data_IF_948901473334
#
_entry.id   IF_948901473334
#
_cell.length_a   1.000
_cell.length_b   1.000
_cell.length_c   1.000
_cell.angle_alpha   90.00
_cell.angle_beta   90.00
_cell.angle_gamma   90.00
#
_symmetry.space_group_name_H-M   'P 1'
#
loop_
_entity.id
_entity.type
_entity.pdbx_description
1 polymer ?
#
# COMPACT_ATOMS: atom_id res chain seq x y z
N UNK A 1 -13.60 -26.59 -14.80
CA UNK A 1 -13.71 -25.55 -16.19
C UNK A 1 -15.00 -24.38 -16.02
N UNK A 2 -14.80 -23.54 -15.94
CA UNK A 2 -15.54 -22.21 -16.45
C UNK A 2 -15.32 -21.26 -16.98
N UNK A 3 -15.92 -21.20 -18.08
CA UNK A 3 -15.68 -19.93 -19.04
C UNK A 3 -16.08 -18.72 -18.85
N UNK A 4 -15.03 -17.84 -19.11
CA UNK A 4 -15.34 -16.38 -19.00
C UNK A 4 -16.53 -16.03 -20.71
N UNK A 5 -17.63 -15.70 -20.32
CA UNK A 5 -18.84 -15.17 -21.40
C UNK A 5 -18.93 -13.61 -21.21
N UNK A 6 -18.27 -12.63 -20.44
CA UNK A 6 -18.60 -11.27 -20.34
C UNK A 6 -17.68 -10.97 -19.65
N UNK A 7 -17.02 -9.39 -20.19
CA UNK A 7 -16.08 -8.69 -19.39
C UNK A 7 -16.34 -7.40 -19.68
N UNK A 8 -17.17 -6.54 -18.47
CA UNK A 8 -17.45 -5.27 -19.03
C UNK A 8 -16.68 -4.30 -18.02
N UNK A 9 -16.21 -3.14 -18.43
CA UNK A 9 -15.60 -1.98 -18.13
C UNK A 9 -16.57 -0.73 -17.76
N UNK A 10 -16.72 -0.13 -16.84
CA UNK A 10 -17.34 1.57 -16.80
C UNK A 10 -16.63 2.38 -15.74
N UNK A 11 -16.41 3.68 -15.70
CA UNK A 11 -15.77 4.48 -15.04
C UNK A 11 -16.72 4.78 -13.71
N UNK A 12 -16.28 5.36 -12.79
CA UNK A 12 -16.70 5.09 -11.53
C UNK A 12 -15.69 6.40 -10.63
N UNK A 13 -16.08 7.08 -9.94
CA UNK A 13 -15.34 7.95 -9.03
C UNK A 13 -14.15 7.20 -7.53
N UNK A 14 -13.25 7.55 -7.55
CA UNK A 14 -12.67 7.17 -6.50
C UNK A 14 -12.38 7.79 -5.43
N UNK A 15 -11.98 7.90 -4.10
CA UNK A 15 -12.10 8.21 -2.75
C UNK A 15 -11.94 10.11 -3.10
N UNK A 16 -11.31 10.55 -3.75
CA UNK A 16 -10.68 12.03 -4.09
C UNK A 16 -11.59 12.59 -5.12
N UNK A 17 -12.25 11.79 -5.80
CA UNK A 17 -13.45 12.51 -6.76
C UNK A 17 -12.97 12.29 -8.13
N UNK A 18 -11.70 11.93 -8.46
CA UNK A 18 -11.20 11.38 -9.92
C UNK A 18 -12.11 10.37 -10.26
N UNK A 19 -11.70 10.22 -11.59
CA UNK A 19 -12.21 8.73 -12.29
C UNK A 19 -11.20 7.61 -11.93
N UNK A 20 -11.62 7.05 -12.14
CA UNK A 20 -10.92 5.82 -11.97
C UNK A 20 -11.61 4.13 -12.65
N UNK A 21 -11.30 2.77 -13.27
CA UNK A 21 -11.97 1.89 -13.92
C UNK A 21 -12.47 0.85 -12.97
N UNK A 22 -13.87 0.51 -12.91
CA UNK A 22 -14.58 -0.78 -12.41
C UNK A 22 -14.44 -1.87 -13.78
N UNK A 23 -14.86 -3.12 -13.18
CA UNK A 23 -14.36 -4.41 -14.13
C UNK A 23 -15.81 -5.17 -13.67
N UNK A 24 -16.01 -5.79 -14.05
CA UNK A 24 -17.19 -7.20 -14.25
C UNK A 24 -16.91 -8.20 -14.95
N UNK A 25 -16.56 -9.48 -13.94
CA UNK A 25 -16.14 -10.58 -15.03
C UNK A 25 -17.63 -11.76 -15.20
N UNK A 26 -17.94 -12.12 -15.96
CA UNK A 26 -18.95 -13.41 -15.62
C UNK A 26 -19.02 -14.42 -16.59
N UNK A 27 -18.86 -15.52 -15.72
CA UNK A 27 -18.96 -16.62 -16.24
C UNK A 27 -20.39 -17.75 -16.95
N UNK A 28 -19.73 -18.80 -17.11
CA UNK A 28 -21.07 -19.43 -18.03
C UNK A 28 -21.96 -19.91 -17.35
N UNK A 29 -21.63 -20.53 -15.77
CA UNK A 29 -22.39 -20.79 -15.28
C UNK A 29 -22.85 -20.12 -13.55
N UNK A 30 -22.43 -18.51 -14.21
CA UNK A 30 -22.97 -17.76 -13.14
C UNK A 30 -22.77 -16.82 -12.48
N UNK A 31 -21.37 -17.02 -12.32
CA UNK A 31 -20.32 -16.92 -10.96
C UNK A 31 -19.99 -15.39 -12.03
N UNK A 32 -19.88 -14.16 -10.50
CA UNK A 32 -19.78 -13.23 -10.67
C UNK A 32 -18.46 -12.21 -10.18
N UNK A 33 -17.57 -11.37 -10.91
CA UNK A 33 -16.85 -10.62 -9.75
C UNK A 33 -16.44 -9.78 -10.36
N UNK A 34 -16.46 -8.64 -9.06
CA UNK A 34 -16.70 -6.90 -9.45
C UNK A 34 -15.02 -6.25 -9.12
N UNK A 35 -14.34 -5.65 -9.60
CA UNK A 35 -12.94 -5.05 -9.03
C UNK A 35 -13.16 -3.57 -9.57
N UNK A 36 -12.70 -2.68 -8.55
CA UNK A 36 -12.66 -1.00 -9.11
C UNK A 36 -10.76 -1.08 -8.86
N UNK A 37 -10.08 -0.61 -9.72
CA UNK A 37 -8.32 -0.21 -9.38
C UNK A 37 -8.50 0.96 -8.93
N UNK A 38 -7.97 0.62 -7.52
CA UNK A 38 -6.83 2.06 -7.03
C UNK A 38 -6.26 3.10 -7.87
N UNK A 39 -5.83 4.24 -7.41
CA UNK A 39 -5.26 5.44 -8.16
C UNK A 39 -4.06 6.48 -7.51
N UNK A 40 -2.72 6.51 -7.83
CA UNK A 40 -1.59 7.25 -7.30
C UNK A 40 -1.98 8.61 -7.05
N UNK A 41 -1.30 9.17 -6.26
CA UNK A 41 -1.37 10.66 -6.50
C UNK A 41 0.08 11.06 -6.65
N UNK A 42 1.36 10.45 -5.74
CA UNK A 42 2.59 10.27 -6.52
C UNK A 42 2.90 8.81 -7.16
N UNK A 43 3.46 8.95 -7.89
CA UNK A 43 3.95 7.78 -9.05
C UNK A 43 5.20 7.50 -9.23
N UNK A 44 5.90 6.53 -8.60
CA UNK A 44 6.89 6.36 -8.89
C UNK A 44 7.63 6.22 -10.42
N UNK A 45 8.53 6.71 -10.86
CA UNK A 45 9.02 6.77 -12.20
C UNK A 45 8.70 5.76 -13.17
N UNK A 46 9.28 4.61 -12.50
CA UNK A 46 9.12 3.05 -12.90
C UNK A 46 7.82 2.41 -12.76
N UNK A 47 6.57 3.25 -11.94
CA UNK A 47 5.29 1.90 -12.37
C UNK A 47 4.48 2.10 -13.14
N UNK A 48 3.97 0.91 -13.84
CA UNK A 48 2.99 0.86 -15.02
C UNK A 48 2.17 1.68 -14.95
N UNK A 49 1.92 2.15 -16.49
CA UNK A 49 0.88 2.80 -16.71
C UNK A 49 -0.39 2.71 -16.44
N UNK A 50 -1.04 4.13 -15.38
CA UNK A 50 -2.55 4.09 -15.44
C UNK A 50 -2.71 5.11 -16.78
N UNK A 51 -3.72 4.31 -17.59
CA UNK A 51 -3.89 5.20 -18.67
C UNK A 51 -5.34 5.95 -18.29
N UNK A 52 -4.78 7.17 -18.86
CA UNK A 52 -5.48 8.67 -18.65
C UNK A 52 -6.18 9.11 -20.25
N UNK A 53 -7.45 9.75 -20.35
CA UNK A 53 -7.54 10.08 -20.99
C UNK A 53 -7.24 11.47 -22.24
N UNK A 54 -6.76 12.37 -21.36
CA UNK A 54 -5.86 13.65 -21.34
C UNK A 54 -6.75 14.82 -21.77
N UNK A 55 -8.25 14.31 -21.60
CA UNK A 55 -9.17 15.59 -22.56
C UNK A 55 -9.21 16.44 -20.94
N UNK A 56 -8.65 17.77 -21.02
CA UNK A 56 -8.66 18.69 -20.48
C UNK A 56 -10.33 19.42 -20.65
N UNK A 57 -11.32 18.82 -21.50
CA UNK A 57 -12.38 19.55 -21.41
C UNK A 57 -13.35 18.54 -19.81
N UNK A 58 -12.80 17.31 -20.00
CA UNK A 58 -13.48 16.14 -18.84
C UNK A 58 -12.75 16.33 -17.87
N UNK A 59 -12.84 15.57 -16.35
CA UNK A 59 -12.50 15.81 -15.39
C UNK A 59 -10.95 15.97 -15.39
N UNK A 60 -10.51 17.39 -15.25
CA UNK A 60 -9.62 17.88 -16.05
C UNK A 60 -8.00 17.25 -16.95
N UNK A 61 -8.89 15.80 -17.88
CA UNK A 61 -7.95 15.30 -18.11
C UNK A 61 -7.59 14.18 -17.46
N UNK A 62 -8.22 13.53 -16.16
CA UNK A 62 -8.17 12.43 -15.37
C UNK A 62 -9.22 11.18 -15.69
N UNK A 63 -9.93 11.43 -17.00
CA UNK A 63 -10.62 10.39 -17.22
C UNK A 63 -9.85 9.20 -18.18
N UNK A 64 -10.99 7.68 -17.75
CA UNK A 64 -10.28 6.68 -18.24
C UNK A 64 -11.34 6.27 -19.21
N UNK A 65 -11.92 6.67 -20.03
CA UNK A 65 -12.63 6.19 -20.79
C UNK A 65 -11.78 4.94 -21.89
N UNK A 66 -10.85 5.99 -22.23
CA UNK A 66 -9.43 5.24 -23.06
C UNK A 66 -9.36 3.45 -22.48
N UNK A 67 -9.36 3.63 -21.13
CA UNK A 67 -8.96 2.17 -20.66
C UNK A 67 -10.24 1.47 -20.35
N UNK A 68 -11.49 2.14 -20.50
CA UNK A 68 -12.54 1.50 -20.62
C UNK A 68 -12.92 0.92 -21.93
N UNK A 69 -12.74 1.52 -22.58
CA UNK A 69 -12.83 0.89 -24.31
C UNK A 69 -11.84 -0.25 -24.39
N UNK A 70 -10.75 -0.03 -23.87
CA UNK A 70 -9.43 -1.29 -24.41
C UNK A 70 -9.73 -2.47 -23.82
N UNK A 71 -10.72 -2.56 -22.82
CA UNK A 71 -11.76 -3.58 -21.50
C UNK A 71 -12.83 -4.00 -22.24
N UNK A 72 -13.36 -3.19 -23.04
CA UNK A 72 -14.83 -3.50 -23.97
C UNK A 72 -14.45 -4.18 -24.85
N UNK A 73 -13.66 -3.20 -25.40
CA UNK A 73 -13.75 -3.37 -27.37
C UNK A 73 -12.32 -4.69 -27.46
N UNK A 74 -11.63 -4.57 -26.61
CA UNK A 74 -10.22 -5.68 -27.12
C UNK A 74 -10.16 -6.70 -26.26
N UNK A 75 -9.88 -6.30 -24.75
CA UNK A 75 -9.82 -7.33 -23.94
C UNK A 75 -11.14 -8.60 -23.69
N UNK A 76 -11.74 -7.89 -23.51
CA UNK A 76 -13.06 -8.85 -23.63
C UNK A 76 -13.37 -9.99 -24.50
N UNK A 77 -12.80 -9.22 -25.99
CA UNK A 77 -12.71 -10.03 -26.90
C UNK A 77 -11.98 -11.50 -27.21
N UNK A 78 -10.62 -11.09 -26.40
CA UNK A 78 -9.73 -12.46 -26.27
C UNK A 78 -9.92 -12.91 -25.02
N UNK A 79 -10.92 -12.59 -24.28
CA UNK A 79 -10.91 -13.55 -22.87
C UNK A 79 -11.75 -14.43 -23.29
N UNK A 80 -13.23 -13.98 -23.72
CA UNK A 80 -14.38 -15.04 -24.08
C UNK A 80 -13.73 -16.60 -24.73
N UNK A 81 -14.40 -17.12 -23.67
CA UNK A 81 -14.15 -18.81 -23.62
C UNK A 81 -12.65 -19.02 -22.93
N UNK A 82 -11.92 -18.42 -22.16
CA UNK A 82 -10.87 -18.84 -21.38
C UNK A 82 -11.40 -18.99 -20.21
N UNK A 83 -10.93 -20.16 -19.83
CA UNK A 83 -11.44 -20.44 -18.53
C UNK A 83 -10.72 -19.90 -17.02
N UNK A 84 -11.81 -19.72 -16.50
CA UNK A 84 -11.73 -18.30 -15.49
C UNK A 84 -10.83 -18.21 -14.37
N UNK A 85 -10.59 -20.33 -14.04
CA UNK A 85 -9.60 -20.98 -12.92
C UNK A 85 -7.83 -20.30 -13.88
N UNK A 86 -7.68 -20.25 -14.49
CA UNK A 86 -6.36 -20.00 -15.83
C UNK A 86 -6.05 -18.65 -15.73
N UNK A 87 -5.90 -18.25 -14.14
CA UNK A 87 -5.06 -16.80 -13.94
C UNK A 87 -3.91 -16.62 -14.60
N UNK A 88 -2.78 -17.53 -14.85
CA UNK A 88 -1.78 -17.12 -15.23
C UNK A 88 -2.44 -16.69 -16.42
N UNK A 89 -2.85 -18.02 -17.63
CA UNK A 89 -3.29 -17.46 -18.72
C UNK A 89 -4.11 -15.89 -19.30
N UNK A 90 -4.87 -15.88 -18.14
CA UNK A 90 -5.66 -14.72 -18.01
C UNK A 90 -4.79 -13.56 -18.43
N UNK A 91 -4.00 -13.07 -17.32
CA UNK A 91 -2.99 -12.11 -17.28
C UNK A 91 -2.01 -12.30 -18.41
N UNK A 92 -1.58 -13.27 -18.67
CA UNK A 92 -0.96 -13.11 -19.46
C UNK A 92 -1.21 -13.06 -21.06
N UNK A 93 -2.44 -13.51 -21.27
CA UNK A 93 -3.15 -12.79 -22.85
C UNK A 93 -3.16 -11.27 -22.66
N UNK A 94 -3.83 -10.43 -21.55
CA UNK A 94 -3.83 -9.27 -21.60
C UNK A 94 -2.09 -8.99 -21.94
N UNK A 95 -1.04 -8.91 -20.61
CA UNK A 95 0.08 -8.63 -20.93
C UNK A 95 1.10 -8.80 -22.35
N UNK A 96 0.92 -9.74 -23.26
CA UNK A 96 0.91 -10.38 -24.60
C UNK A 96 0.19 -8.82 -25.31
N UNK A 97 -0.86 -8.74 -25.29
CA UNK A 97 -1.93 -8.25 -26.27
C UNK A 97 -1.37 -6.24 -25.74
N UNK A 98 -1.11 -6.04 -24.99
CA UNK A 98 -0.32 -4.99 -24.61
C UNK A 98 1.12 -4.86 -25.29
N UNK A 99 1.91 -5.66 -24.90
CA UNK A 99 3.32 -6.01 -25.98
C UNK A 99 4.28 -4.88 -25.11
N UNK A 100 4.10 -4.45 -24.81
CA UNK A 100 4.77 -2.84 -23.87
C UNK A 100 5.34 -3.36 -22.62
N UNK A 101 6.65 -2.90 -21.96
CA UNK A 101 7.29 -3.09 -20.59
C UNK A 101 6.40 -2.91 -19.48
N UNK A 102 5.77 -1.39 -19.74
CA UNK A 102 4.75 -0.66 -18.92
C UNK A 102 3.75 -0.54 -18.81
N UNK A 103 2.43 -1.55 -19.90
CA UNK A 103 1.01 -1.73 -19.74
C UNK A 103 0.61 -0.14 -20.52
N UNK A 104 1.64 0.70 -21.04
CA UNK A 104 1.38 1.82 -21.82
C UNK A 104 0.10 2.53 -22.84
N UNK A 105 -0.21 1.00 -23.81
CA UNK A 105 -0.90 0.73 -24.71
C UNK A 105 -2.18 0.42 -24.39
N UNK A 106 -2.90 -0.58 -23.47
CA UNK A 106 -3.52 -1.14 -22.71
C UNK A 106 -4.22 -0.40 -21.37
N UNK A 107 -3.21 0.17 -20.88
CA UNK A 107 -2.85 0.76 -19.46
C UNK A 107 -2.93 -0.45 -18.45
N UNK A 108 -2.19 -0.19 -17.05
CA UNK A 108 -2.26 -1.38 -16.25
C UNK A 108 -3.67 -0.97 -15.21
N UNK A 109 -3.80 0.07 -15.39
CA UNK A 109 -5.63 0.15 -14.85
C UNK A 109 -6.36 -0.70 -15.93
N UNK A 110 -6.61 -0.96 -16.83
CA UNK A 110 -7.58 -1.77 -17.72
C UNK A 110 -6.98 -3.40 -16.97
N UNK A 111 -6.02 -3.60 -17.45
CA UNK A 111 -5.54 -5.10 -17.41
C UNK A 111 -5.75 -5.65 -15.76
N UNK A 112 -5.24 -4.57 -14.60
CA UNK A 112 -5.48 -4.93 -13.32
C UNK A 112 -7.17 -5.19 -13.14
N UNK A 113 -7.87 -4.13 -13.47
CA UNK A 113 -9.51 -4.52 -13.37
C UNK A 113 -9.72 -5.68 -13.76
N UNK A 114 -9.50 -6.44 -15.06
CA UNK A 114 -10.26 -7.47 -15.31
C UNK A 114 -8.98 -8.39 -14.57
N UNK A 115 -8.09 -9.03 -14.32
CA UNK A 115 -7.18 -9.37 -13.60
C UNK A 115 -8.10 -9.36 -11.93
N UNK A 116 -8.41 -9.10 -10.78
CA UNK A 116 -8.91 -8.75 -10.01
C UNK A 116 -10.08 -9.48 -9.79
N UNK A 117 -11.28 -9.08 -11.40
CA UNK A 117 -12.69 -9.44 -11.65
C UNK A 117 -12.30 -10.97 -11.63
N UNK A 118 -11.52 -11.45 -12.68
CA UNK A 118 -11.44 -12.89 -13.07
C UNK A 118 -11.57 -13.52 -12.07
N UNK A 119 -9.90 -12.92 -10.70
CA UNK A 119 -10.05 -13.67 -9.77
C UNK A 119 -11.17 -14.06 -8.70
N UNK A 120 -11.84 -12.73 -8.63
CA UNK A 120 -13.10 -12.54 -7.87
C UNK A 120 -14.20 -13.41 -8.64
N UNK A 121 -14.43 -13.81 -9.63
CA UNK A 121 -15.37 -14.61 -10.15
C UNK A 121 -15.10 -16.17 -10.02
N UNK A 122 -13.66 -16.41 -9.93
CA UNK A 122 -13.23 -17.57 -9.81
C UNK A 122 -13.54 -18.34 -8.73
N UNK A 123 -13.23 -17.25 -7.64
CA UNK A 123 -13.76 -17.69 -6.34
C UNK A 123 -14.74 -17.60 -5.88
N UNK A 124 -15.38 -16.99 -6.46
CA UNK A 124 -17.00 -17.35 -6.66
C UNK A 124 -17.62 -18.59 -7.30
N UNK A 125 -16.95 -18.94 -8.48
CA UNK A 125 -17.05 -20.28 -8.81
C UNK A 125 -16.84 -21.77 -8.11
N UNK A 126 -15.93 -21.35 -6.99
CA UNK A 126 -15.24 -22.84 -6.83
C UNK A 126 -16.22 -22.18 -4.81
N UNK A 127 -16.96 -21.29 -4.74
CA UNK A 127 -17.97 -21.22 -3.63
C UNK A 127 -16.46 -20.45 -1.99
N UNK A 128 -15.34 -19.86 -2.92
CA UNK A 128 -14.21 -20.23 -1.61
C UNK A 128 -14.29 -18.54 -1.83
N UNK A 129 -13.61 -18.08 -0.22
CA UNK A 129 -13.83 -16.96 0.24
C UNK A 129 -12.52 -16.18 -0.88
N UNK A 130 -12.27 -15.06 -1.39
CA UNK A 130 -11.26 -14.36 -2.06
C UNK A 130 -9.67 -14.87 -1.54
N UNK A 131 -9.88 -15.04 -0.36
CA UNK A 131 -8.17 -14.83 0.31
C UNK A 131 -8.10 -16.55 0.41
N UNK A 132 -8.81 -17.46 0.69
CA UNK A 132 -8.82 -18.60 0.50
C UNK A 132 -8.38 -19.30 -1.08
N UNK A 133 -8.98 -18.69 -1.62
CA UNK A 133 -9.25 -19.22 -3.15
C UNK A 133 -7.58 -18.49 -3.84
N UNK A 134 -7.18 -17.54 -3.76
CA UNK A 134 -5.87 -17.27 -4.19
C UNK A 134 -4.64 -18.22 -3.08
N UNK A 135 -4.64 -18.01 -1.86
CA UNK A 135 -3.72 -18.23 -0.93
C UNK A 135 -3.73 -19.63 -0.42
N UNK A 136 -4.69 -20.61 -0.50
CA UNK A 136 -4.92 -21.71 -0.15
C UNK A 136 -5.06 -22.62 1.27
N UNK A 137 -4.92 -23.18 1.04
CA UNK A 137 -5.44 -23.72 2.58
C UNK A 137 -4.43 -23.33 3.73
N UNK A 138 -3.23 -22.90 3.56
CA UNK A 138 -2.44 -21.95 4.55
C UNK A 138 -2.80 -20.30 4.75
N UNK A 139 -3.62 -19.94 4.02
CA UNK A 139 -4.31 -18.60 4.12
C UNK A 139 -4.87 -18.18 5.00
N UNK A 140 -4.06 -17.98 6.29
CA UNK A 140 -4.66 -17.46 7.44
C UNK A 140 -3.65 -16.86 8.10
N UNK A 141 -2.62 -16.09 7.80
CA UNK A 141 -2.00 -14.99 8.57
C UNK A 141 -2.55 -13.61 8.35
N UNK A 142 -3.20 -13.00 9.75
CA UNK A 142 -3.52 -11.75 9.56
C UNK A 142 -2.90 -10.33 10.02
N UNK A 143 -2.44 -9.48 8.59
CA UNK A 143 -1.52 -8.53 9.00
C UNK A 143 -1.58 -7.95 10.37
N UNK A 144 -0.22 -6.82 10.54
CA UNK A 144 -0.53 -6.15 11.42
C UNK A 144 -0.63 -4.98 11.02
N UNK A 145 -1.78 -4.19 10.95
CA UNK A 145 -2.10 -2.93 10.57
C UNK A 145 -0.93 -1.77 10.62
N UNK A 146 -0.60 -1.00 9.80
CA UNK A 146 0.47 -0.12 9.50
C UNK A 146 -0.51 1.47 9.24
N UNK A 147 -1.15 1.91 10.55
CA UNK A 147 -1.99 2.81 10.66
C UNK A 147 -1.66 4.07 10.44
N UNK A 148 -1.92 4.97 8.91
CA UNK A 148 -1.66 6.65 8.78
C UNK A 148 -2.08 7.48 9.50
N UNK A 149 -1.51 8.24 10.64
CA UNK A 149 -2.21 8.50 11.76
C UNK A 149 -2.18 10.61 11.55
N UNK A 150 -1.02 10.32 10.99
CA UNK A 150 -0.58 12.16 10.26
C UNK A 150 -0.04 11.76 9.47
N UNK A 151 -0.26 13.39 8.49
CA UNK A 151 0.03 13.46 7.00
C UNK A 151 0.92 14.61 7.08
N UNK A 152 2.18 14.69 6.31
CA UNK A 152 2.58 15.62 5.88
C UNK A 152 3.10 15.50 4.94
N UNK A 153 4.18 16.33 4.14
CA UNK A 153 4.48 15.85 2.86
C UNK A 153 4.01 16.57 1.98
N UNK A 154 3.41 15.92 0.18
CA UNK A 154 2.86 16.21 -0.56
C UNK A 154 1.35 16.14 -0.02
N UNK A 155 0.91 15.17 1.01
CA UNK A 155 -0.17 15.06 1.64
C UNK A 155 -0.71 15.67 2.41
N UNK A 156 -0.32 16.95 2.77
CA UNK A 156 -0.63 17.79 3.69
C UNK A 156 0.10 18.91 3.25
N UNK A 157 -0.78 20.08 4.00
CA UNK A 157 0.09 21.87 3.55
C UNK A 157 0.94 21.89 5.05
N UNK A 158 0.99 20.64 6.37
CA UNK A 158 1.59 21.00 6.73
C UNK A 158 4.00 21.17 6.97
N UNK A 159 4.41 22.10 7.45
CA UNK A 159 5.72 21.96 7.18
C UNK A 159 6.42 20.78 7.68
N UNK A 160 6.59 19.23 7.37
CA UNK A 160 7.02 18.41 7.85
C UNK A 160 7.36 17.86 6.54
N UNK A 161 8.64 17.46 6.21
CA UNK A 161 8.99 16.57 5.50
C UNK A 161 8.55 15.30 4.72
N UNK A 162 8.32 14.46 6.34
CA UNK A 162 7.89 13.12 6.00
C UNK A 162 6.30 13.14 5.97
N UNK A 163 6.44 12.31 4.99
CA UNK A 163 4.90 11.68 4.21
C UNK A 163 3.66 11.31 5.13
N UNK A 164 3.67 10.45 5.77
CA UNK A 164 3.32 9.40 6.71
C UNK A 164 3.65 9.26 8.13
N UNK A 165 2.96 9.45 8.91
CA UNK A 165 3.46 9.37 10.39
C UNK A 165 2.49 7.88 10.58
N UNK A 166 2.69 7.03 10.61
CA UNK A 166 2.24 5.81 11.01
C UNK A 166 2.34 4.90 12.39
N UNK A 167 1.63 4.17 13.38
CA UNK A 167 1.48 2.92 14.26
C UNK A 167 1.03 2.17 13.73
N UNK A 168 1.76 1.10 14.69
CA UNK A 168 1.80 -0.58 14.45
C UNK A 168 1.67 -0.62 15.50
N UNK A 169 0.77 -1.36 16.15
CA UNK A 169 -0.32 -2.13 17.08
C UNK A 169 0.49 -3.30 17.57
N UNK A 170 1.72 -3.75 17.34
CA UNK A 170 2.68 -5.34 17.33
C UNK A 170 2.37 -5.74 18.41
N UNK A 171 2.07 -5.26 19.58
CA UNK A 171 2.09 -6.03 20.83
C UNK A 171 0.32 -6.79 21.09
N UNK A 172 -0.16 -6.42 20.01
CA UNK A 172 -1.76 -6.75 20.20
C UNK A 172 -2.19 -8.21 19.98
N UNK A 173 -2.98 -9.27 20.75
CA UNK A 173 -2.91 -10.79 20.63
C UNK A 173 -3.66 -10.83 19.63
N UNK A 174 -4.41 -10.20 18.87
CA UNK A 174 -5.41 -10.23 17.35
C UNK A 174 -5.57 -9.17 16.73
N UNK A 175 -5.55 -9.34 15.52
CA UNK A 175 -5.95 -8.14 14.35
C UNK A 175 -6.87 -7.54 14.72
N UNK A 176 -8.33 -8.27 15.40
CA UNK A 176 -9.55 -7.30 15.70
C UNK A 176 -8.38 -6.15 17.35
N UNK A 177 -7.78 -6.99 18.23
CA UNK A 177 -7.30 -6.12 19.29
C UNK A 177 -6.46 -4.80 18.80
N UNK A 178 -5.47 -5.45 17.71
CA UNK A 178 -4.83 -4.40 16.97
C UNK A 178 -5.48 -2.83 16.30
N UNK A 179 -6.74 -3.35 15.52
CA UNK A 179 -7.27 -2.35 15.40
C UNK A 179 -8.28 -1.59 16.15
N UNK A 180 -8.83 -2.09 17.48
CA UNK A 180 -9.53 -1.51 18.51
C UNK A 180 -8.29 -0.47 19.09
N UNK A 181 -6.89 -0.78 19.14
CA UNK A 181 -6.05 -0.24 19.84
C UNK A 181 -5.24 1.19 19.30
N UNK A 182 -4.89 1.04 17.91
CA UNK A 182 -5.06 2.30 16.75
C UNK A 182 -5.94 2.79 16.26
N UNK A 183 -7.21 2.15 16.83
CA UNK A 183 -8.66 3.67 16.69
C UNK A 183 -8.77 4.36 18.57
N UNK A 184 -8.19 3.71 19.18
CA UNK A 184 -8.32 4.10 20.29
C UNK A 184 -7.27 5.16 20.48
N UNK A 185 -5.71 5.37 19.51
CA UNK A 185 -4.64 6.21 19.79
C UNK A 185 -5.29 6.63 18.76
N UNK A 186 -6.14 6.69 17.51
CA UNK A 186 -6.61 8.14 17.12
C UNK A 186 -7.39 9.27 17.43
N UNK A 187 -8.35 8.31 18.15
CA UNK A 187 -9.33 9.20 19.29
C UNK A 187 -8.64 9.88 20.34
N UNK A 188 -7.67 9.83 20.82
CA UNK A 188 -6.98 10.48 21.86
C UNK A 188 -6.06 11.41 21.06
N UNK A 189 -5.49 10.94 19.70
CA UNK A 189 -4.28 11.98 19.23
C UNK A 189 -5.49 13.22 18.71
N UNK A 190 -6.75 12.84 17.76
CA UNK A 190 -7.44 13.86 17.86
C UNK A 190 -7.84 14.88 19.17
N UNK A 191 -7.88 14.40 20.41
CA UNK A 191 -7.99 14.56 21.23
C UNK A 191 -7.20 16.25 21.56
N UNK A 192 -5.94 15.67 21.17
CA UNK A 192 -4.80 16.01 21.94
C UNK A 192 -3.93 17.44 21.13
N UNK A 193 -4.79 16.87 19.60
CA UNK A 193 -4.65 18.50 18.52
C UNK A 193 -5.61 19.21 18.80
N UNK A 194 -6.62 18.84 19.35
CA UNK A 194 -7.83 19.89 19.60
C UNK A 194 -7.34 20.31 20.82
N UNK A 195 -6.90 20.28 21.82
CA UNK A 195 -6.60 20.77 23.02
C UNK A 195 -5.23 21.62 23.04
N UNK A 196 -4.31 21.05 21.73
CA UNK A 196 -3.74 22.32 21.20
C UNK A 196 -3.55 23.25 20.42
N UNK A 197 -5.01 23.38 20.35
CA UNK A 197 -5.61 24.55 18.95
C UNK A 197 -5.25 24.01 17.42
N UNK A 198 -4.33 22.79 17.15
CA UNK A 198 -3.95 22.24 15.84
C UNK A 198 -5.45 21.61 15.62
N UNK A 199 -5.27 21.64 13.79
CA UNK A 199 -6.02 21.17 12.93
C UNK A 199 -6.66 19.43 12.83
N UNK A 200 -7.78 18.82 13.44
CA UNK A 200 -8.17 17.69 13.41
C UNK A 200 -8.86 17.52 11.73
N UNK A 201 -8.69 18.35 11.11
CA UNK A 201 -9.09 17.65 9.50
C UNK A 201 -8.31 16.60 9.32
N UNK A 202 -8.29 15.58 8.20
CA UNK A 202 -8.19 14.39 8.04
C UNK A 202 -7.89 14.81 6.37
N UNK A 203 -6.40 14.28 6.37
CA UNK A 203 -6.20 14.23 4.38
C UNK A 203 -6.55 12.75 3.46
N UNK A 204 -6.45 12.45 2.24
CA UNK A 204 -6.76 11.67 1.55
C UNK A 204 -6.61 10.15 2.14
N UNK A 205 -6.13 9.95 2.94
CA UNK A 205 -5.34 8.56 3.58
C UNK A 205 -6.96 8.38 5.52
N UNK A 206 -6.88 9.58 5.52
CA UNK A 206 -7.73 9.51 7.05
C UNK A 206 -6.76 10.09 8.07
N UNK A 207 -5.43 10.00 7.94
CA UNK A 207 -4.98 10.71 8.97
C UNK A 207 -4.84 12.10 9.10
N UNK A 208 -5.04 12.65 10.48
CA UNK A 208 -4.70 14.29 10.55
C UNK A 208 -3.75 15.27 10.01
N UNK A 209 -3.73 16.25 9.67
CA UNK A 209 -3.28 17.15 8.60
C UNK A 209 -2.86 18.07 9.92
N UNK A 210 -2.35 18.11 11.02
CA UNK A 210 -1.48 19.44 11.84
C UNK A 210 -0.52 20.35 11.22
N UNK A 211 -0.38 21.49 11.78
CA UNK A 211 0.62 21.86 11.43
C UNK A 211 1.53 22.16 12.72
N UNK A 212 2.46 21.06 12.34
CA UNK A 212 3.18 20.75 13.24
C UNK A 212 4.40 21.28 13.92
N UNK A 213 5.65 21.66 14.63
CA UNK A 213 6.66 22.47 14.49
C UNK A 213 7.82 21.67 13.15
N UNK A 214 7.97 20.27 13.47
CA UNK A 214 8.56 19.54 12.36
C UNK A 214 8.10 18.13 12.69
N UNK A 215 9.36 17.42 12.81
CA UNK A 215 9.08 15.68 12.41
C UNK A 215 9.07 14.93 13.77
N UNK A 216 9.63 15.67 14.83
CA UNK A 216 9.53 15.16 16.48
C UNK A 216 9.01 15.76 16.77
N UNK A 217 8.29 17.08 16.81
CA UNK A 217 6.82 17.51 17.41
C UNK A 217 5.92 16.54 17.48
N UNK A 218 5.38 15.95 15.76
CA UNK A 218 4.32 15.13 15.30
C UNK A 218 4.73 13.74 15.97
N UNK A 219 5.75 13.31 16.33
CA UNK A 219 5.95 11.88 16.75
C UNK A 219 6.29 11.79 18.41
N UNK A 220 6.54 12.62 19.07
CA UNK A 220 6.22 13.14 20.49
C UNK A 220 4.87 13.26 20.81
N UNK A 221 4.18 13.70 19.67
CA UNK A 221 2.38 14.43 19.63
C UNK A 221 1.59 12.65 19.86
N UNK A 222 2.33 11.86 19.07
CA UNK A 222 1.84 10.40 19.06
C UNK A 222 1.78 9.83 19.56
N UNK A 223 3.32 9.56 20.55
CA UNK A 223 3.64 8.94 21.53
C UNK A 223 3.08 9.34 22.85
N UNK A 224 2.73 10.70 22.82
CA UNK A 224 1.69 10.95 24.07
C UNK A 224 0.14 10.59 23.75
N UNK A 225 -0.26 10.04 22.75
CA UNK A 225 -1.62 9.95 22.52
C UNK A 225 -1.38 8.36 22.92
N UNK A 226 -0.13 7.61 22.51
CA UNK A 226 -0.76 6.08 22.23
C UNK A 226 -0.79 5.94 24.25
N UNK A 227 0.33 6.96 24.98
CA UNK A 227 0.40 6.90 26.47
C UNK A 227 -1.32 6.99 27.03
N UNK A 228 -1.64 8.06 26.55
CA UNK A 228 -3.21 8.42 27.12
C UNK A 228 -4.07 7.53 26.88
N UNK A 229 -4.03 6.75 25.89
CA UNK A 229 -4.57 5.41 25.57
C UNK A 229 -4.18 4.10 25.98
N UNK A 230 -3.41 4.43 27.02
CA UNK A 230 -3.03 3.10 28.11
C UNK A 230 -2.39 2.16 27.62
N UNK A 231 -1.44 2.83 26.51
CA UNK A 231 -0.50 1.91 25.52
C UNK A 231 1.12 2.59 25.94
N UNK A 232 2.04 0.98 25.59
CA UNK A 232 3.16 1.52 25.89
C UNK A 232 4.06 1.19 24.29
N UNK A 233 4.63 2.79 23.90
CA UNK A 233 5.37 2.56 23.34
C UNK A 233 6.38 2.02 23.00
N UNK A 234 6.97 1.11 22.00
CA UNK A 234 7.97 0.48 21.86
C UNK A 234 7.81 -1.10 22.71
N UNK A 235 6.80 -0.98 23.01
CA UNK A 235 6.27 -2.64 23.74
C UNK A 235 4.76 -2.91 22.64
N UNK A 236 3.83 -2.35 23.65
CA UNK A 236 2.48 -2.64 22.51
C UNK A 236 2.29 -1.75 21.08
N UNK A 237 2.86 -0.48 21.01
CA UNK A 237 2.12 0.21 19.68
C UNK A 237 3.72 0.76 19.41
N UNK A 238 4.07 0.58 18.09
CA UNK A 238 5.79 1.31 17.66
C UNK A 238 4.90 1.99 16.32
N UNK A 239 6.21 2.96 16.30
CA UNK A 239 5.48 3.93 14.88
C UNK A 239 6.86 3.18 13.76
N UNK A 240 5.94 3.79 12.50
CA UNK A 240 6.45 3.58 10.98
C UNK A 240 6.72 4.83 10.63
N UNK A 241 7.41 5.19 9.82
CA UNK A 241 7.76 6.68 8.46
C UNK A 241 7.27 6.07 7.40
N UNK A 242 6.53 6.92 6.28
CA UNK A 242 7.15 6.63 5.24
C UNK A 242 7.50 8.66 4.66
N UNK A 243 9.07 8.51 4.49
CA UNK A 243 9.81 9.76 4.28
C UNK A 243 9.75 10.01 2.81
N UNK A 244 8.96 9.38 1.69
CA UNK A 244 8.46 9.77 0.31
C UNK A 244 9.88 10.54 -0.11
N UNK A 245 11.48 10.39 0.17
CA UNK A 245 11.84 11.23 0.25
C UNK A 245 12.67 11.52 -0.94
N UNK A 246 12.15 10.79 -2.47
CA UNK A 246 12.13 10.76 -3.86
C UNK A 246 11.90 12.41 -4.33
N UNK A 247 10.57 12.77 -3.54
CA UNK A 247 9.61 14.20 -3.35
C UNK A 247 10.31 15.14 -2.84
N UNK A 248 11.85 14.98 -2.41
CA UNK A 248 12.71 15.95 -1.59
C UNK A 248 13.99 16.11 -1.76
N UNK A 249 14.48 14.86 -2.83
CA UNK A 249 15.89 14.80 -3.17
C UNK A 249 15.64 15.51 -4.95
N UNK A 250 16.61 15.75 -4.66
CA UNK A 250 17.41 16.72 -6.00
C UNK A 250 18.87 16.88 -5.84
N UNK A 251 19.61 17.37 -7.13
CA UNK A 251 21.07 17.41 -7.18
C UNK A 251 21.84 16.53 -6.40
N UNK A 252 21.89 15.36 -6.03
CA UNK A 252 22.33 14.51 -5.05
C UNK A 252 21.85 14.55 -3.64
N UNK A 253 20.90 15.66 -3.21
CA UNK A 253 21.13 16.12 -2.02
C UNK A 253 19.25 15.89 -1.54
N UNK A 254 18.99 15.72 -0.13
CA UNK A 254 17.76 15.75 0.57
C UNK A 254 17.30 16.55 0.83
N UNK A 255 17.02 17.76 0.29
CA UNK A 255 16.33 19.24 0.71
C UNK A 255 15.20 19.07 1.50
N UNK A 256 15.11 18.95 2.65
CA UNK A 256 14.01 19.36 3.27
C UNK A 256 13.11 21.05 3.59
N UNK A 257 14.07 22.18 2.85
CA UNK A 257 13.48 23.10 2.97
C UNK A 257 12.02 23.28 1.92
N UNK A 258 12.22 22.22 0.90
CA UNK A 258 10.70 21.86 -0.11
C UNK A 258 9.70 22.17 0.81
N UNK A 259 9.53 21.49 2.01
CA UNK A 259 8.26 21.59 2.55
C UNK A 259 8.90 21.66 4.04
N UNK A 260 10.16 22.20 5.35
CA UNK A 260 10.24 22.76 5.99
C UNK A 260 10.28 24.39 6.24
N UNK A 261 10.63 24.92 4.93
CA UNK A 261 11.22 26.51 4.46
C UNK A 261 12.43 26.42 5.25
N UNK A 262 13.13 27.84 5.59
CA UNK A 262 14.53 27.88 6.18
C UNK A 262 14.71 27.24 7.35
N UNK A 263 13.83 26.61 8.02
CA UNK A 263 13.86 25.63 9.10
C UNK A 263 14.60 24.07 8.43
N UNK A 264 14.20 23.87 7.22
CA UNK A 264 14.39 22.50 6.15
C UNK A 264 16.40 22.49 6.48
N UNK A 265 16.98 21.11 6.46
CA UNK A 265 18.59 21.01 6.29
C UNK A 265 18.61 20.31 5.13
N UNK A 266 19.64 20.49 4.24
CA UNK A 266 19.96 19.68 3.15
C UNK A 266 20.99 19.10 3.40
N UNK A 267 20.73 17.66 3.37
CA UNK A 267 21.26 16.41 3.31
C UNK A 267 21.91 15.72 2.25
N UNK A 268 23.21 15.47 2.69
CA UNK A 268 23.73 14.17 1.54
C UNK A 268 23.18 12.85 1.79
N UNK A 269 23.37 11.79 0.95
CA UNK A 269 22.82 10.40 1.73
C UNK A 269 23.84 10.03 2.41
N UNK A 270 24.68 10.20 3.15
CA UNK A 270 24.90 9.92 4.50
C UNK A 270 24.94 10.32 5.35
N UNK A 271 24.41 11.85 5.13
CA UNK A 271 24.02 12.88 6.67
C UNK A 271 21.85 12.08 6.79
N UNK A 272 21.63 11.75 5.67
CA UNK A 272 20.10 11.91 5.63
C UNK A 272 20.10 10.14 6.10
N UNK A 273 21.23 8.81 5.83
CA UNK A 273 21.60 7.60 6.65
C UNK A 273 21.87 8.24 8.26
N UNK A 274 22.44 9.09 8.23
CA UNK A 274 22.71 9.10 9.67
C UNK A 274 21.27 10.05 10.54
N UNK A 275 20.96 10.95 10.62
CA UNK A 275 19.34 11.50 10.46
C UNK A 275 18.12 10.67 10.96
N UNK A 276 17.94 9.61 9.82
CA UNK A 276 17.00 8.50 9.63
C UNK A 276 18.04 7.29 11.21
N UNK A 277 18.91 7.24 11.08
CA UNK A 277 19.41 6.40 12.63
C UNK A 277 19.38 6.82 14.34
N UNK A 278 19.56 8.54 13.73
CA UNK A 278 18.96 8.94 14.78
C UNK A 278 18.04 9.37 15.53
N UNK A 279 16.72 9.28 14.43
CA UNK A 279 15.22 8.97 14.99
C UNK A 279 14.80 7.62 15.13
N UNK A 280 15.88 6.42 14.94
CA UNK A 280 15.50 4.97 15.37
C UNK A 280 16.25 4.71 16.71
N UNK A 281 17.04 5.55 17.04
CA UNK A 281 17.82 5.38 18.39
C UNK A 281 17.32 6.19 19.61
N UNK A 282 16.48 7.31 18.96
CA UNK A 282 15.56 8.06 20.23
C UNK A 282 14.21 7.53 20.17
N UNK A 283 13.56 7.25 19.45
CA UNK A 283 12.27 6.97 19.19
C UNK A 283 11.76 5.12 18.99
N UNK A 284 10.86 4.54 19.24
CA UNK A 284 10.29 3.16 19.31
C UNK A 284 9.90 3.21 17.55
N UNK A 285 11.03 3.46 16.30
CA UNK A 285 10.85 3.19 15.23
C UNK A 285 11.16 2.04 14.64
N UNK A 286 9.71 1.16 14.02
CA UNK A 286 10.22 -0.05 13.97
C UNK A 286 10.65 0.11 12.12
N UNK A 287 9.78 0.66 11.58
CA UNK A 287 10.07 0.32 10.46
C UNK A 287 9.85 2.05 9.65
N UNK A 288 11.13 1.96 8.39
CA UNK A 288 10.63 3.40 7.76
C UNK A 288 10.73 2.67 5.75
N UNK A 289 9.51 3.03 5.61
CA UNK A 289 9.47 3.22 4.02
C UNK A 289 10.25 4.79 3.00
N UNK A 290 11.04 4.55 2.00
CA UNK A 290 11.04 5.12 1.28
C UNK A 290 12.42 6.11 1.93
N UNK A 291 12.80 5.42 3.06
CA UNK A 291 14.29 6.63 3.61
C UNK A 291 15.15 7.26 2.73
N UNK A 292 15.60 6.41 1.73
CA UNK A 292 16.23 7.21 0.73
C UNK A 292 15.59 7.42 -1.20
N UNK A 293 15.54 7.94 -2.15
CA UNK A 293 15.41 8.38 -3.66
C UNK A 293 15.54 6.95 -4.22
N UNK A 294 14.29 7.08 -4.71
CA UNK A 294 14.02 5.50 -5.75
C UNK A 294 15.57 5.32 -6.63
N UNK A 295 15.82 5.89 -7.04
CA UNK A 295 17.41 5.79 -8.14
C UNK A 295 18.77 5.92 -6.88
N UNK A 296 18.85 6.62 -6.13
CA UNK A 296 19.70 6.59 -4.75
C UNK A 296 20.08 5.24 -4.30
N UNK A 297 20.29 4.44 -5.19
CA UNK A 297 20.76 3.09 -4.65
C UNK A 297 21.97 2.36 -3.71
N UNK A 298 23.09 3.91 -3.65
CA UNK A 298 23.98 3.52 -3.06
C UNK A 298 23.97 4.14 -1.89
N UNK A 299 22.80 5.27 -1.53
CA UNK A 299 22.46 5.58 -0.63
C UNK A 299 20.93 4.57 0.20
N UNK A 300 20.51 4.70 -0.18
CA UNK A 300 19.92 2.55 0.36
C UNK A 300 21.07 1.74 0.57
N UNK A 301 22.00 1.59 -0.44
CA UNK A 301 23.07 0.61 0.83
C UNK A 301 23.23 1.10 1.98
N UNK A 302 24.00 2.39 1.98
CA UNK A 302 24.28 2.49 3.48
C UNK A 302 23.11 2.53 4.43
N UNK A 303 21.95 3.29 4.23
CA UNK A 303 21.14 3.06 4.88
C UNK A 303 20.74 1.73 5.64
N UNK A 304 21.11 0.68 4.66
CA UNK A 304 20.63 -1.19 4.75
C UNK A 304 22.02 -1.50 5.65
N UNK A 305 22.99 -0.97 5.66
CA UNK A 305 24.26 -1.03 6.60
C UNK A 305 23.65 -1.04 7.49
N UNK A 306 23.68 0.25 7.87
CA UNK A 306 23.45 1.06 9.55
C UNK A 306 22.27 0.47 10.19
N UNK A 307 21.11 0.81 9.34
CA UNK A 307 19.75 -0.06 10.00
C UNK A 307 19.32 -1.26 9.79
N UNK A 308 19.15 -1.85 8.43
CA UNK A 308 18.96 -3.25 7.92
C UNK A 308 18.77 -4.42 9.10
N UNK A 309 19.24 -4.46 9.86
CA UNK A 309 19.14 -5.46 11.30
C UNK A 309 18.29 -4.90 12.88
N UNK A 310 18.06 -3.64 12.48
CA UNK A 310 17.29 -2.84 13.39
C UNK A 310 15.86 -2.71 13.60
N UNK A 311 15.51 -2.24 12.29
CA UNK A 311 13.95 -2.08 11.76
C UNK A 311 14.11 -2.40 10.03
N UNK A 312 12.85 -2.36 9.92
CA UNK A 312 12.13 -2.86 8.48
C UNK A 312 12.60 -1.54 7.52
N UNK A 313 13.16 -1.14 6.20
CA UNK A 313 13.20 -1.20 5.22
C UNK A 313 12.68 -0.95 4.33
N UNK A 314 11.35 -0.64 3.78
CA UNK A 314 10.66 -0.79 3.23
C UNK A 314 10.66 -0.07 1.52
N UNK A 315 10.93 -0.41 0.65
CA UNK A 315 11.10 -0.07 -0.78
C UNK A 315 9.49 0.07 -1.31
N UNK A 316 9.19 1.06 -1.48
CA UNK A 316 8.04 1.73 -2.35
C UNK A 316 8.65 1.79 -3.56
N UNK A 317 8.74 3.27 -3.95
CA UNK A 317 9.42 3.88 -5.39
C UNK A 317 10.40 2.93 -5.76
N UNK A 318 11.48 2.62 -4.57
CA UNK A 318 12.54 1.92 -5.12
C UNK A 318 12.36 0.50 -5.95
N UNK A 319 11.26 -0.33 -5.47
CA UNK A 319 10.79 -1.09 -6.02
C UNK A 319 9.50 -1.72 -7.41
N UNK A 320 8.28 -0.89 -6.81
CA UNK A 320 7.36 -0.24 -7.80
C UNK A 320 6.61 -1.45 -7.57
N UNK A 321 6.77 -2.42 -6.96
CA UNK A 321 6.14 -4.08 -7.01
C UNK A 321 6.98 -4.76 -8.21
N UNK A 322 7.83 -4.35 -8.61
CA UNK A 322 8.66 -5.32 -9.50
C UNK A 322 9.72 -6.01 -9.60
N UNK A 323 9.61 -7.34 -9.99
CA UNK A 323 10.40 -8.57 -9.79
C UNK A 323 11.94 -8.05 -9.96
N UNK A 324 11.46 -7.08 -11.07
CA UNK A 324 13.31 -6.92 -11.85
C UNK A 324 14.17 -6.38 -11.01
N UNK A 325 13.47 -4.82 -10.66
CA UNK A 325 13.50 -4.03 -8.99
C UNK A 325 13.81 -4.46 -8.01
N UNK A 326 13.16 -5.78 -7.78
CA UNK A 326 13.61 -6.16 -5.72
C UNK A 326 14.92 -7.18 -6.53
N UNK A 327 14.76 -8.05 -7.49
CA UNK A 327 15.74 -9.06 -7.75
C UNK A 327 16.83 -8.47 -7.75
N UNK A 328 17.43 -7.08 -8.40
CA UNK A 328 18.66 -6.19 -7.99
C UNK A 328 18.88 -5.44 -6.89
N UNK A 329 17.64 -5.25 -5.83
CA UNK A 329 17.98 -5.21 -4.37
C UNK A 329 18.25 -6.47 -3.56
N UNK A 330 17.82 -7.43 -3.94
CA UNK A 330 17.80 -8.79 -3.32
C UNK A 330 19.33 -8.90 -3.22
N UNK A 331 19.77 -8.84 -4.90
CA UNK A 331 21.49 -8.78 -5.20
C UNK A 331 22.53 -8.24 -4.62
N UNK A 332 21.88 -6.66 -4.60
CA UNK A 332 22.52 -5.80 -3.47
C UNK A 332 22.69 -5.63 -2.40
N UNK A 333 22.22 -6.78 -1.32
CA UNK A 333 21.76 -6.45 -0.36
C UNK A 333 20.90 -5.07 -0.13
N UNK A 334 20.05 -4.77 -0.15
CA UNK A 334 19.34 -3.22 -0.24
C UNK A 334 18.02 -3.47 -0.17
N UNK A 335 17.82 -2.49 1.05
CA UNK A 335 16.56 -3.09 1.88
C UNK A 335 16.30 -4.02 2.55
N UNK A 336 14.87 -4.40 2.81
CA UNK A 336 15.05 -5.73 3.38
C UNK A 336 13.16 -6.02 3.41
N UNK A 337 12.49 -5.11 2.54
CA UNK A 337 11.08 -5.10 2.97
C UNK A 337 10.59 -4.80 1.32
N UNK A 338 9.32 -4.93 0.51
CA UNK A 338 9.02 -4.52 -0.66
C UNK A 338 7.28 -3.52 -0.06
N UNK A 339 7.07 -2.49 -0.90
CA UNK A 339 6.12 -2.38 -0.23
C UNK A 339 5.26 -3.35 -1.71
N UNK A 340 4.03 -3.48 -1.47
CA UNK A 340 3.10 -4.17 -2.90
C UNK A 340 2.06 -3.44 -3.01
N UNK A 341 1.51 -2.70 -4.23
CA UNK A 341 0.77 -1.98 -4.77
C UNK A 341 0.40 -2.32 -6.51
N UNK A 342 -1.05 -3.49 -5.95
CA UNK A 342 -1.02 -4.18 -7.43
C UNK A 342 -1.21 -3.05 -8.78
N UNK A 343 -1.56 -1.89 -8.23
CA UNK A 343 -1.72 -1.12 -9.60
C UNK A 343 -0.14 -0.56 -10.30
N UNK A 344 0.62 -0.93 -9.50
CA UNK A 344 2.19 -0.19 -9.54
C UNK A 344 2.84 -1.24 -10.73
N UNK A 345 2.52 -2.30 -10.54
CA UNK A 345 2.73 -3.74 -11.86
C UNK A 345 1.67 -4.23 -12.81
N UNK A 346 -0.16 -4.07 -12.17
CA UNK A 346 -1.04 -3.98 -13.27
C UNK A 346 -1.63 -5.44 -13.37
N UNK A 347 -0.86 -6.45 -12.77
CA UNK A 347 -1.87 -8.07 -12.49
C UNK A 347 -1.67 -8.81 -11.23
N UNK A 348 -2.23 -9.30 -10.91
CA UNK A 348 -2.65 -10.41 -9.96
C UNK A 348 -1.58 -11.29 -9.90
N UNK A 349 -0.94 -12.00 -11.16
CA UNK A 349 0.31 -12.75 -11.15
C UNK A 349 1.15 -11.89 -10.81
N UNK A 350 1.59 -11.07 -10.95
CA UNK A 350 2.97 -10.12 -11.49
C UNK A 350 3.01 -9.72 -9.60
N UNK A 351 1.93 -9.72 -9.20
CA UNK A 351 1.45 -9.03 -7.63
C UNK A 351 2.19 -10.12 -7.06
N UNK A 352 1.34 -11.33 -7.10
CA UNK A 352 1.76 -12.91 -6.38
C UNK A 352 3.21 -13.23 -6.59
N UNK A 353 3.86 -12.94 -7.77
CA UNK A 353 5.43 -13.41 -8.28
C UNK A 353 6.38 -12.31 -7.13
N UNK A 354 5.90 -10.99 -7.33
CA UNK A 354 7.10 -10.04 -6.31
C UNK A 354 6.79 -10.42 -4.97
N UNK A 355 5.65 -10.79 -4.23
CA UNK A 355 5.36 -11.18 -3.33
C UNK A 355 6.21 -12.74 -2.79
N UNK A 356 6.33 -13.57 -3.51
CA UNK A 356 6.84 -14.76 -3.25
C UNK A 356 8.53 -14.58 -3.49
N UNK A 357 9.06 -13.57 -4.29
CA UNK A 357 9.91 -13.48 -4.68
C UNK A 357 10.66 -12.85 -3.34
N UNK A 358 10.48 -12.16 -2.46
CA UNK A 358 10.67 -11.10 -1.42
C UNK A 358 10.17 -12.30 -0.85
N UNK A 359 9.81 -13.07 0.05
CA UNK A 359 9.90 -13.86 0.41
C UNK A 359 10.69 -14.65 0.80
N UNK A 360 10.99 -15.65 -0.26
CA UNK A 360 11.81 -16.29 -0.72
C UNK A 360 13.20 -15.93 -0.32
N UNK A 361 13.56 -14.94 -0.40
CA UNK A 361 14.87 -14.26 -0.46
C UNK A 361 15.36 -13.46 1.23
N UNK A 362 13.79 -13.94 2.30
CA UNK A 362 13.90 -12.93 3.69
C UNK A 362 13.60 -11.94 3.23
N UNK A 363 13.07 -11.13 3.15
CA UNK A 363 12.23 -9.76 2.67
C UNK A 363 11.01 -9.81 3.28
N UNK A 364 10.65 -8.99 4.00
CA UNK A 364 9.31 -8.89 4.70
C UNK A 364 8.42 -8.30 3.22
N UNK A 365 6.64 -8.68 3.44
CA UNK A 365 6.16 -7.72 2.16
C UNK A 365 5.32 -6.95 3.25
N UNK A 366 4.30 -5.64 2.24
CA UNK A 366 3.51 -4.70 3.08
C UNK A 366 2.30 -4.70 1.80
N UNK A 367 1.44 -5.26 2.09
CA UNK A 367 0.25 -5.53 1.17
C UNK A 367 -0.28 -3.99 1.23
N UNK A 368 -0.70 -2.68 0.04
CA UNK A 368 -0.88 -1.46 0.48
C UNK A 368 -1.76 -1.07 -0.42
N UNK A 369 -2.46 0.36 -0.02
CA UNK A 369 -3.33 0.92 -0.58
C UNK A 369 -2.38 2.03 -1.83
N UNK A 370 -3.65 2.62 -2.29
CA UNK A 370 -3.69 4.10 -3.13
C UNK A 370 -3.48 5.29 -2.28
N UNK A 371 -3.42 6.47 -2.00
CA UNK A 371 -3.59 7.53 -1.94
C UNK A 371 -5.26 7.89 -2.21
N UNK A 372 -5.87 7.79 -4.12
CA UNK A 372 -7.03 7.09 -3.94
C UNK A 372 -7.54 5.85 -4.60
N UNK A 373 -8.50 5.73 -3.85
CA UNK A 373 -9.21 4.29 -3.32
C UNK A 373 -10.20 4.59 -3.57
N UNK A 374 -11.21 3.26 -3.66
CA UNK A 374 -12.75 2.81 -3.62
C UNK A 374 -13.12 2.14 -2.56
N UNK A 375 -14.31 1.69 -2.67
CA UNK A 375 -14.78 0.98 -1.39
C UNK A 375 -14.52 -0.90 -1.40
N UNK A 376 -13.22 -1.14 -2.62
CA UNK A 376 -12.96 -2.49 -3.19
C UNK A 376 -11.94 -2.44 -2.14
N UNK A 377 -12.21 -3.95 -1.32
CA UNK A 377 -11.48 -4.40 -0.30
C UNK A 377 -10.20 -5.62 -0.54
N UNK A 378 -10.46 -5.87 -1.89
CA UNK A 378 -9.11 -6.81 -2.44
C UNK A 378 -7.64 -7.05 -1.62
N UNK A 379 -7.08 -5.91 -1.57
CA UNK A 379 -6.10 -6.03 -1.09
C UNK A 379 -6.14 -6.62 0.30
N UNK A 380 -7.14 -6.49 1.34
CA UNK A 380 -7.44 -6.60 2.65
C UNK A 380 -7.50 -8.61 2.41
N UNK A 381 -7.89 -8.79 0.89
CA UNK A 381 -7.80 -10.43 1.18
C UNK A 381 -6.62 -11.27 0.61
N UNK A 382 -6.13 -10.21 0.08
CA UNK A 382 -4.60 -10.39 -0.79
C UNK A 382 -3.82 -10.17 0.47
N UNK A 383 -3.54 -9.16 1.13
CA UNK A 383 -2.69 -9.47 2.48
C UNK A 383 -3.00 -10.97 3.27
N UNK A 384 -4.07 -11.31 3.53
CA UNK A 384 -4.23 -12.39 4.28
C UNK A 384 -4.00 -13.83 3.34
N UNK A 385 -4.35 -14.00 1.96
CA UNK A 385 -4.06 -15.07 0.79
C UNK A 385 -2.27 -14.95 0.82
N UNK A 386 -2.02 -14.05 0.55
CA UNK A 386 -0.26 -14.00 0.32
C UNK A 386 0.25 -13.93 1.61
N UNK A 387 -0.18 -14.31 3.19
CA UNK A 387 0.41 -14.29 3.80
C UNK A 387 1.23 -13.16 4.27
N UNK A 388 1.29 -12.00 4.00
CA UNK A 388 2.26 -10.69 4.09
C UNK A 388 2.18 -10.27 5.38
N UNK A 389 2.19 -10.66 6.22
CA UNK A 389 1.75 -10.50 7.89
C UNK A 389 1.34 -8.77 7.97
N UNK A 390 1.68 -7.84 7.31
CA UNK A 390 1.60 -6.58 7.05
C UNK A 390 0.30 -5.43 5.88
N UNK A 391 -0.29 -4.91 6.37
CA UNK A 391 -1.19 -4.09 5.88
C UNK A 391 -0.89 -2.62 6.02
N UNK A 392 -0.54 -1.59 4.48
CA UNK A 392 -0.53 -0.30 5.00
C UNK A 392 -1.95 0.30 4.40
N UNK A 393 -2.60 0.51 4.92
CA UNK A 393 -4.51 0.77 4.19
C UNK A 393 -4.94 1.80 4.83
N UNK A 394 -4.30 3.47 5.12
CA UNK A 394 -4.41 4.23 5.83
C UNK A 394 -5.27 4.55 7.21
N UNK A 395 -5.71 5.30 7.86
CA UNK A 395 -5.74 5.41 8.93
C UNK A 395 -7.75 4.75 9.28
N UNK A 396 -7.56 5.20 10.75
CA UNK A 396 -9.00 4.42 11.42
C UNK A 396 -10.41 5.68 10.82
N UNK A 397 -10.59 6.28 10.04
CA UNK A 397 -11.32 7.00 8.99
C UNK A 397 -11.36 7.43 7.58
N UNK A 398 -12.25 7.75 7.01
CA UNK A 398 -12.80 7.37 5.88
C UNK A 398 -13.15 6.20 5.76
N UNK A 399 -14.02 5.95 4.34
CA UNK A 399 -15.00 4.40 4.09
C UNK A 399 -13.93 3.36 3.26
N UNK A 400 -13.31 4.29 2.21
CA UNK A 400 -12.40 3.65 1.57
C UNK A 400 -11.48 3.21 2.56
N UNK A 401 -11.10 3.51 3.44
CA UNK A 401 -9.88 2.51 4.28
C UNK A 401 -10.56 1.82 5.24
N UNK A 402 -11.43 2.04 5.92
CA UNK A 402 -12.16 1.40 7.14
C UNK A 402 -12.89 0.29 6.10
N UNK A 403 -13.30 0.29 5.17
CA UNK A 403 -13.41 -1.33 3.96
C UNK A 403 -12.69 -2.46 3.98
N UNK A 404 -11.50 -2.30 4.15
CA UNK A 404 -10.32 -2.91 4.29
C UNK A 404 -10.08 -3.32 5.76
N UNK A 405 -10.23 -2.22 6.48
CA UNK A 405 -10.09 -3.48 8.03
C UNK A 405 -11.14 -4.14 8.39
N UNK A 406 -12.49 -3.90 7.48
CA UNK A 406 -14.12 -4.35 8.07
C UNK A 406 -13.26 -5.56 7.61
N UNK A 407 -12.86 -5.94 6.17
CA UNK A 407 -12.71 -7.01 5.61
C UNK A 407 -12.18 -8.19 6.32
N UNK A 408 -10.99 -7.47 6.52
CA UNK A 408 -9.97 -8.27 7.80
C UNK A 408 -10.61 -8.51 8.81
N UNK A 409 -11.55 -7.77 9.37
CA UNK A 409 -12.42 -8.45 10.66
C UNK A 409 -12.98 -9.69 10.41
N UNK A 410 -13.72 -9.44 9.60
CA UNK A 410 -14.35 -10.61 8.67
C UNK A 410 -13.68 -12.15 8.20
N UNK A 411 -12.93 -11.87 8.00
CA UNK A 411 -11.66 -12.92 7.62
C UNK A 411 -11.51 -13.24 8.87
N UNK A 412 -10.73 -12.44 10.00
CA UNK A 412 -10.96 -12.98 11.38
C UNK A 412 -11.80 -14.11 11.94
N UNK A 413 -12.95 -13.71 11.58
CA UNK A 413 -14.22 -13.75 12.38
C UNK A 413 -14.70 -15.47 11.77
N UNK A 414 -14.34 -15.23 10.50
CA UNK A 414 -14.10 -16.85 9.76
C UNK A 414 -13.21 -18.06 9.43
N UNK A 415 -12.44 -17.41 9.96
CA UNK A 415 -11.09 -18.16 10.32
C UNK A 415 -10.94 -18.81 11.74
N UNK A 416 -12.00 -18.38 12.70
CA UNK A 416 -12.17 -18.31 14.04
C UNK A 416 -10.43 -18.53 14.75
N UNK A 417 -10.77 -20.25 15.56
CA UNK A 417 -9.01 -20.61 16.22
C UNK A 417 -7.89 -20.81 15.35
N UNK A 418 -8.02 -20.87 13.72
CA UNK A 418 -6.98 -20.76 13.11
C UNK A 418 -6.24 -19.08 12.33
N UNK A 419 -6.88 -18.81 12.82
CA UNK A 419 -6.60 -17.10 12.47
C UNK A 419 -4.93 -16.65 13.31
N UNK A 420 -4.37 -16.50 12.44
CA UNK A 420 -2.87 -16.10 13.23
C UNK A 420 -2.31 -14.54 12.97
N UNK A 421 -2.43 -13.93 14.31
CA UNK A 421 -2.24 -12.81 13.96
C UNK A 421 -0.36 -12.33 14.06
N UNK A 422 0.20 -12.32 12.90
CA UNK A 422 1.80 -12.24 13.37
C UNK A 422 2.36 -11.68 14.38
N UNK A 423 2.22 -10.52 14.80
CA UNK A 423 1.91 -9.45 16.10
C UNK A 423 3.26 -9.82 16.72
N UNK A 424 3.90 -10.32 17.37
CA UNK A 424 4.95 -10.51 18.54
C UNK A 424 6.08 -11.15 17.55
N UNK A 425 5.38 -12.16 17.04
CA UNK A 425 6.13 -12.79 15.46
C UNK A 425 7.18 -12.11 14.71
N UNK A 426 7.09 -10.77 14.38
CA UNK A 426 6.63 -9.89 13.38
C UNK A 426 8.93 -9.68 13.70
N UNK A 427 9.59 -9.92 12.22
CA UNK A 427 10.49 -9.96 11.97
C UNK A 427 11.95 -9.02 12.92
N UNK A 428 11.34 -7.84 13.08
CA UNK A 428 11.74 -6.63 13.90
C UNK A 428 11.33 -6.02 15.28
N UNK A 429 10.60 -6.76 15.52
CA UNK A 429 10.31 -6.96 17.39
C UNK A 429 11.35 -7.77 18.46
N UNK A 430 12.05 -6.61 18.19
CA UNK A 430 12.54 -7.02 20.03
C UNK A 430 12.05 -7.12 21.12
N UNK A 431 12.85 -8.31 21.98
CA UNK A 431 11.88 -7.81 23.15
C UNK A 431 13.04 -7.50 24.02
#
# INVERSE_FOLDING_TARGET
>A
MSLIIDVHARQILDSRGNPTIEVDVLTENGAFGRAAVPSGASTGIHEAVELRDDDKTKYMGKGVLKAVANVNDIIAKELQGVDVFDQGSIDKIMIDLDGTENKGKLGANAILGVSLAAAKAAAQESRQPLYRYIGGVNANTLPIPMMNIVNGGSHSDAPIAFQEFMIMPVGAPSFSEALRWGTEVFHNLKKILHDRGLSTAVGDEGGFAPTFEGTEDGVETILKAIEKAGYKPGVDIFIAFDCAASEFYKDGKYDYTKFEGDKGAIRTSAEQAEYLAELVAKYPVISIEDGMAEDDWAGWKLLTEKLGDKVQLVGDDLFVTNTKRLQRGIDEDTANSILVKVNQIGSLTETINAVTLAQTNGYTSVMSHRSGETDDSTIADLAVALNCGQIKTGSASRSDRIAKYNQLLRIEEELGANARFIGKDFKFYKK
#
